data_IF_700280402114
#
_entry.id   IF_700280402114
#
_cell.length_a   1.000
_cell.length_b   1.000
_cell.length_c   1.000
_cell.angle_alpha   90.00
_cell.angle_beta   90.00
_cell.angle_gamma   90.00
#
_symmetry.space_group_name_H-M   'P 1'
#
loop_
_entity.id
_entity.type
_entity.pdbx_description
1 polymer ?
#
# COMPACT_ATOMS: atom_id res chain seq x y z
N UNK A 1 35.53 -4.89 13.60
CA UNK A 1 34.88 -3.35 13.88
C UNK A 1 34.05 -2.89 13.45
N UNK A 2 34.07 -3.39 12.04
CA UNK A 2 33.03 -2.79 11.15
C UNK A 2 31.48 -3.01 10.89
N UNK A 3 30.87 -3.18 12.20
CA UNK A 3 29.52 -3.74 12.55
C UNK A 3 28.49 -3.50 13.45
N UNK A 4 29.30 -2.57 14.37
CA UNK A 4 28.37 -1.60 15.60
C UNK A 4 27.89 -0.35 15.13
N UNK A 5 28.14 0.19 13.78
CA UNK A 5 27.15 1.48 13.29
C UNK A 5 25.73 0.93 12.41
N UNK A 6 25.37 -0.29 11.80
CA UNK A 6 24.25 -0.62 11.43
C UNK A 6 22.71 -0.14 11.74
N UNK A 7 22.82 0.02 13.40
CA UNK A 7 21.68 0.19 14.16
C UNK A 7 21.63 1.55 14.64
N UNK A 8 22.28 1.96 14.89
CA UNK A 8 22.34 3.68 15.21
C UNK A 8 22.52 4.74 14.24
N UNK A 9 20.76 4.66 13.83
CA UNK A 9 20.27 5.40 12.41
C UNK A 9 19.32 5.04 12.44
N UNK A 10 18.70 4.18 12.87
CA UNK A 10 17.28 3.45 11.72
C UNK A 10 16.23 3.86 11.90
N UNK A 11 15.81 4.29 13.20
CA UNK A 11 15.22 5.33 13.40
C UNK A 11 14.94 6.52 12.52
N UNK A 12 15.74 7.31 12.59
CA UNK A 12 16.50 8.60 12.01
C UNK A 12 16.10 8.55 10.31
N UNK A 13 17.03 7.16 9.68
CA UNK A 13 16.52 6.54 8.63
C UNK A 13 15.08 6.43 8.12
N UNK A 14 14.17 6.26 8.71
CA UNK A 14 13.00 5.84 8.83
C UNK A 14 11.85 6.57 8.68
N UNK A 15 12.33 7.88 9.70
CA UNK A 15 11.83 9.26 9.53
C UNK A 15 12.08 9.72 8.49
N UNK A 16 13.40 9.96 7.85
CA UNK A 16 13.53 10.53 6.43
C UNK A 16 12.66 10.15 5.47
N UNK A 17 12.92 8.73 5.02
CA UNK A 17 12.09 8.15 4.57
C UNK A 17 10.62 8.22 4.66
N UNK A 18 9.93 8.86 5.69
CA UNK A 18 8.83 8.55 6.20
C UNK A 18 8.25 9.49 5.05
N UNK A 19 9.35 10.94 5.77
CA UNK A 19 9.25 12.81 5.07
C UNK A 19 9.15 12.14 3.12
N UNK A 20 10.32 11.51 3.04
CA UNK A 20 10.34 11.57 1.64
C UNK A 20 8.76 10.94 0.80
N UNK A 21 8.61 9.61 1.55
CA UNK A 21 6.98 9.29 0.77
C UNK A 21 5.93 10.22 1.15
N UNK A 22 5.77 10.97 2.08
CA UNK A 22 5.01 12.08 2.05
C UNK A 22 4.69 13.10 1.32
N UNK A 23 6.16 13.55 0.94
CA UNK A 23 6.69 14.73 -0.10
C UNK A 23 6.36 13.83 -1.53
N UNK A 24 6.36 12.63 -1.90
CA UNK A 24 6.52 12.05 -3.04
C UNK A 24 5.10 11.73 -3.15
N UNK A 25 3.98 11.82 -2.30
CA UNK A 25 2.41 11.83 -2.66
C UNK A 25 1.64 12.84 -1.62
N UNK A 26 2.57 13.77 -1.92
CA UNK A 26 1.93 15.37 -0.83
C UNK A 26 0.26 15.81 -1.26
N UNK A 27 -0.63 15.42 -2.04
CA UNK A 27 -1.49 15.35 -2.24
C UNK A 27 -2.47 14.53 -1.52
N UNK A 28 -1.88 13.72 -1.16
CA UNK A 28 -2.79 12.67 0.45
C UNK A 28 -2.52 13.44 1.22
N UNK A 29 -1.47 14.02 1.56
CA UNK A 29 -1.46 14.19 2.79
C UNK A 29 -1.74 16.21 3.36
N UNK A 30 -1.48 16.57 2.57
CA UNK A 30 -2.02 18.15 2.33
C UNK A 30 -3.52 18.96 1.96
N UNK A 31 -3.91 19.84 2.69
CA UNK A 31 -5.20 19.96 2.60
C UNK A 31 -5.28 19.88 0.68
N UNK A 32 -6.48 19.51 0.34
CA UNK A 32 -7.25 19.55 -1.29
C UNK A 32 -7.08 20.67 -1.85
N UNK A 33 -7.68 21.98 -0.75
CA UNK A 33 -7.43 23.23 -1.91
C UNK A 33 -6.04 23.77 -1.65
N UNK A 34 -5.04 22.95 -1.07
CA UNK A 34 -3.68 23.53 -1.66
C UNK A 34 -3.36 22.83 -2.64
N UNK A 35 -3.75 21.56 -2.93
CA UNK A 35 -2.81 20.85 -3.80
C UNK A 35 -3.86 20.78 -4.81
N UNK A 36 -5.00 21.34 -5.52
CA UNK A 36 -5.79 21.45 -6.58
C UNK A 36 -6.82 20.11 -6.86
N UNK A 37 -7.19 19.44 -5.25
CA UNK A 37 -7.53 17.93 -5.84
C UNK A 37 -8.81 17.85 -5.05
N UNK A 38 -9.77 19.54 -5.14
CA UNK A 38 -10.85 19.45 -4.35
C UNK A 38 -11.71 18.82 -4.64
N UNK A 39 -11.93 18.22 -6.01
CA UNK A 39 -13.13 17.50 -6.92
C UNK A 39 -13.03 16.15 -6.22
N UNK A 40 -11.81 15.27 -5.74
CA UNK A 40 -11.82 14.13 -5.35
C UNK A 40 -12.24 13.56 -4.45
N UNK A 41 -13.28 13.06 -3.76
CA UNK A 41 -13.75 12.94 -2.71
C UNK A 41 -12.95 12.16 -1.22
N UNK A 42 -12.86 12.61 -0.54
CA UNK A 42 -12.54 11.77 0.78
C UNK A 42 -13.14 10.39 1.31
N UNK A 43 -12.79 9.62 1.53
CA UNK A 43 -13.20 8.28 2.00
C UNK A 43 -13.27 8.20 3.26
N UNK A 44 -13.40 8.54 4.53
CA UNK A 44 -13.57 8.48 5.76
C UNK A 44 -13.74 6.68 6.05
N UNK A 45 -13.42 6.23 7.21
CA UNK A 45 -13.35 4.80 7.37
C UNK A 45 -14.89 4.19 8.03
N UNK A 46 -15.25 5.58 8.95
CA UNK A 46 -16.35 5.31 9.41
C UNK A 46 -17.26 6.91 9.15
N UNK A 47 -18.56 6.99 9.58
CA UNK A 47 -19.43 8.09 9.35
C UNK A 47 -19.26 9.04 10.34
N UNK A 48 -18.10 10.26 9.72
CA UNK A 48 -17.76 11.64 10.67
C UNK A 48 -19.06 12.23 11.05
N UNK A 49 -20.01 12.13 10.30
CA UNK A 49 -21.41 12.86 10.52
C UNK A 49 -21.64 12.75 11.68
N UNK A 50 -22.24 10.82 11.80
CA UNK A 50 -22.49 9.88 13.20
C UNK A 50 -21.54 10.11 14.27
N UNK A 51 -20.37 10.64 13.87
CA UNK A 51 -19.28 11.21 15.17
C UNK A 51 -19.44 12.34 15.36
N UNK A 52 -19.91 13.49 14.68
CA UNK A 52 -20.31 14.94 15.24
C UNK A 52 -18.98 15.18 14.74
N UNK A 53 -18.41 15.28 13.81
CA UNK A 53 -17.41 15.69 12.92
C UNK A 53 -18.06 16.47 11.95
N UNK A 54 -17.68 17.52 11.37
CA UNK A 54 -17.90 18.59 10.03
C UNK A 54 -17.04 18.16 9.59
N UNK A 55 -17.08 17.90 7.99
CA UNK A 55 -16.07 18.40 7.05
C UNK A 55 -14.90 18.89 7.26
N UNK A 56 -15.41 20.14 7.95
CA UNK A 56 -13.79 21.23 7.97
C UNK A 56 -13.31 20.90 9.86
N UNK A 57 -14.11 20.20 10.27
CA UNK A 57 -13.58 19.96 11.30
C UNK A 57 -12.21 19.17 11.06
N UNK A 58 -12.88 17.84 10.32
CA UNK A 58 -11.91 16.73 9.93
C UNK A 58 -10.94 17.13 9.28
N UNK A 59 -10.97 17.92 8.21
CA UNK A 59 -9.92 18.57 7.63
C UNK A 59 -8.91 19.53 8.31
N UNK A 60 -9.39 20.08 9.67
CA UNK A 60 -8.39 20.53 10.48
C UNK A 60 -7.43 19.00 11.50
N UNK A 61 -8.14 18.21 11.52
CA UNK A 61 -7.24 17.28 12.47
C UNK A 61 -6.62 16.65 11.40
N UNK A 62 -7.21 16.14 10.19
CA UNK A 62 -6.11 15.73 9.14
C UNK A 62 -5.03 16.36 8.70
N UNK A 63 -5.22 17.77 8.71
CA UNK A 63 -4.42 18.03 8.58
C UNK A 63 -2.94 18.68 9.86
N UNK A 64 -3.50 18.83 11.06
CA UNK A 64 -2.84 18.74 12.29
C UNK A 64 -1.74 17.43 12.43
N UNK A 65 -2.89 16.26 11.87
CA UNK A 65 -2.18 14.91 12.18
C UNK A 65 -1.16 14.58 11.41
N UNK A 66 -1.19 15.49 10.29
CA UNK A 66 0.11 15.49 8.75
C UNK A 66 1.37 16.57 9.96
N UNK A 67 1.08 17.57 10.32
CA UNK A 67 1.75 18.33 10.74
C UNK A 67 2.21 17.86 11.53
N UNK A 68 1.97 17.13 12.64
CA UNK A 68 2.60 16.24 13.78
C UNK A 68 3.30 15.01 13.59
N UNK A 69 3.45 13.86 12.23
CA UNK A 69 4.20 13.57 11.84
C UNK A 69 5.05 13.94 11.27
N UNK A 70 4.92 15.26 10.66
CA UNK A 70 6.17 15.69 10.41
C UNK A 70 7.09 16.27 11.30
N UNK A 71 6.61 16.95 12.48
CA UNK A 71 7.49 17.61 13.44
C UNK A 71 7.98 16.11 13.96
N UNK A 72 7.53 15.45 14.23
CA UNK A 72 7.87 14.14 15.16
C UNK A 72 9.27 13.58 14.18
N UNK A 73 8.94 13.70 12.93
CA UNK A 73 9.57 13.04 12.12
C UNK A 73 11.15 13.69 12.21
N UNK A 74 11.33 15.42 11.91
CA UNK A 74 12.20 16.02 12.58
C UNK A 74 12.63 15.83 13.51
N UNK A 75 11.80 15.93 14.47
CA UNK A 75 12.40 15.92 16.21
C UNK A 75 13.46 14.22 16.43
N UNK A 76 12.94 13.54 15.32
CA UNK A 76 13.44 11.61 15.28
C UNK A 76 15.30 12.45 14.98
N UNK A 77 14.87 13.04 13.78
CA UNK A 77 16.40 13.02 13.39
C UNK A 77 17.06 13.92 13.80
N UNK A 78 16.62 15.15 14.35
CA UNK A 78 17.47 15.89 15.09
C UNK A 78 17.71 16.04 16.64
N UNK A 79 17.01 15.72 17.08
CA UNK A 79 17.07 15.49 18.50
C UNK A 79 17.86 13.96 18.70
N UNK A 80 17.33 12.77 18.11
CA UNK A 80 17.53 11.75 18.33
C UNK A 80 16.69 10.72 19.43
N UNK A 81 16.27 9.32 19.19
CA UNK A 81 16.23 9.28 19.72
C UNK A 81 15.03 9.17 21.49
N UNK A 82 13.66 10.22 20.50
CA UNK A 82 12.74 10.25 21.21
C UNK A 82 11.67 9.41 21.46
N UNK A 83 11.83 8.96 22.42
CA UNK A 83 10.52 7.40 22.75
C UNK A 83 9.21 8.46 22.26
N UNK A 84 8.52 9.51 22.74
CA UNK A 84 7.62 9.77 22.46
C UNK A 84 7.43 10.35 20.76
N UNK A 85 8.31 10.55 19.61
CA UNK A 85 7.86 11.15 18.29
C UNK A 85 7.46 9.25 17.99
N UNK A 86 7.56 8.38 18.11
CA UNK A 86 7.30 7.24 17.56
C UNK A 86 5.83 7.37 17.78
N UNK A 87 5.41 6.82 19.13
CA UNK A 87 3.52 7.23 19.44
C UNK A 87 3.12 8.28 18.85
N UNK A 88 3.08 9.49 18.20
CA UNK A 88 3.10 10.71 17.91
C UNK A 88 2.53 10.12 16.74
N UNK A 89 3.89 9.95 15.87
CA UNK A 89 3.53 8.91 14.46
C UNK A 89 2.49 8.11 14.75
N UNK A 90 2.11 7.12 15.18
CA UNK A 90 1.47 6.10 14.78
C UNK A 90 0.12 6.75 15.02
N UNK A 91 -0.29 6.93 15.91
CA UNK A 91 -1.66 7.72 16.75
C UNK A 91 -1.81 8.33 14.94
N UNK A 92 -1.29 9.70 14.97
CA UNK A 92 -1.83 10.57 13.43
C UNK A 92 -1.69 9.73 12.36
N UNK A 93 -0.54 8.57 12.24
CA UNK A 93 -1.01 7.90 11.07
C UNK A 93 -2.34 7.38 10.64
N UNK A 94 -3.06 6.74 11.92
CA UNK A 94 -3.86 6.09 12.39
C UNK A 94 -5.30 7.08 12.03
N UNK A 95 -5.04 8.34 12.59
CA UNK A 95 -6.03 9.41 12.71
C UNK A 95 -6.30 9.67 11.19
N UNK A 96 -5.33 9.97 10.75
CA UNK A 96 -5.15 10.09 9.12
C UNK A 96 -5.94 9.50 7.79
N UNK A 97 -5.84 7.90 8.33
CA UNK A 97 -6.21 6.60 7.89
C UNK A 97 -7.60 7.11 8.07
N UNK A 98 -7.86 7.10 9.36
CA UNK A 98 -9.33 6.79 9.55
C UNK A 98 -10.23 8.23 8.76
N UNK A 99 -9.69 9.06 8.78
CA UNK A 99 -10.39 10.15 8.48
C UNK A 99 -10.61 10.38 6.86
N UNK A 100 -9.42 9.54 6.07
CA UNK A 100 -9.52 8.73 4.65
C UNK A 100 -8.40 8.31 4.44
N UNK A 101 -9.00 7.06 4.05
CA UNK A 101 -9.10 5.77 3.70
C UNK A 101 -7.58 5.56 2.80
N UNK A 102 -8.06 6.71 1.33
CA UNK A 102 -7.08 6.91 0.58
C UNK A 102 -5.12 6.58 0.92
N UNK A 103 -5.03 7.34 2.22
CA UNK A 103 -4.11 7.57 2.95
C UNK A 103 -3.21 6.41 3.02
N UNK A 104 -4.36 4.97 3.41
CA UNK A 104 -3.86 3.66 3.37
C UNK A 104 -3.01 2.84 2.61
N UNK A 105 -1.73 3.87 2.18
CA UNK A 105 -0.82 3.41 0.82
C UNK A 105 -0.23 2.11 1.78
N UNK A 106 0.65 1.36 1.10
CA UNK A 106 1.37 0.12 2.12
C UNK A 106 2.14 0.58 2.72
N UNK A 107 3.44 1.52 2.15
CA UNK A 107 4.38 2.19 3.29
C UNK A 107 3.95 2.81 4.42
N UNK A 108 2.58 3.74 4.32
CA UNK A 108 2.14 4.15 5.45
C UNK A 108 1.49 3.02 6.51
N UNK A 109 1.15 2.07 5.95
CA UNK A 109 0.46 1.14 6.86
C UNK A 109 2.10 0.19 7.65
N UNK A 110 2.92 0.23 6.44
CA UNK A 110 4.62 -0.29 7.12
C UNK A 110 5.07 0.57 7.99
N UNK A 111 5.06 1.84 7.67
CA UNK A 111 5.01 2.69 8.67
C UNK A 111 4.76 3.13 10.45
N UNK A 112 3.78 2.42 9.79
CA UNK A 112 2.45 2.27 11.25
C UNK A 112 2.79 1.40 12.18
N UNK A 113 3.15 0.31 11.26
CA UNK A 113 3.56 -1.04 12.01
C UNK A 113 5.34 -0.59 12.98
N UNK A 114 6.16 -0.24 12.51
CA UNK A 114 7.38 0.56 12.39
C UNK A 114 7.17 1.03 13.90
N UNK A 115 6.44 2.04 13.65
CA UNK A 115 5.88 3.54 14.89
C UNK A 115 6.21 3.01 15.67
N UNK A 116 4.77 1.73 16.11
CA UNK A 116 4.34 0.59 17.09
C UNK A 116 5.46 -0.02 17.92
N UNK A 117 6.17 -0.12 16.84
CA UNK A 117 7.68 -1.55 17.05
C UNK A 117 8.70 -0.45 18.10
N UNK A 118 8.76 1.11 17.36
CA UNK A 118 9.85 2.16 17.74
C UNK A 118 9.46 2.32 19.23
N UNK A 119 7.86 2.71 19.17
CA UNK A 119 7.50 2.86 20.53
C UNK A 119 7.38 1.94 21.88
N UNK A 120 7.73 0.58 21.31
CA UNK A 120 7.01 -0.53 22.25
C UNK A 120 8.06 -1.18 22.81
N UNK A 121 8.87 -0.83 21.79
CA UNK A 121 10.40 -1.51 21.82
C UNK A 121 11.41 -1.41 23.03
N UNK A 122 12.05 -2.38 23.49
CA UNK A 122 12.99 -2.70 24.60
C UNK A 122 14.19 -1.48 24.17
N UNK A 123 14.63 -0.43 25.33
CA UNK A 123 15.71 0.35 24.52
C UNK A 123 17.31 -0.15 25.66
N UNK A 124 18.11 -0.23 25.70
CA UNK A 124 19.19 -0.19 25.98
C UNK A 124 19.38 1.13 26.73
N UNK A 125 20.58 1.01 27.48
CA UNK A 125 21.36 1.78 28.70
C UNK A 125 21.69 3.39 27.64
N UNK A 126 21.95 3.27 26.79
CA UNK A 126 22.50 4.40 25.66
C UNK A 126 21.13 4.64 24.96
N UNK A 127 20.09 4.25 25.05
CA UNK A 127 18.57 4.56 24.34
C UNK A 127 18.26 3.97 22.84
N UNK A 128 18.66 3.05 22.96
CA UNK A 128 19.09 2.37 21.46
C UNK A 128 18.01 0.94 21.51
N UNK A 129 17.24 0.67 20.20
CA UNK A 129 16.22 -0.35 20.34
C UNK A 129 17.57 -1.69 20.64
N UNK A 130 16.73 -2.46 21.37
CA UNK A 130 17.01 -3.86 21.33
C UNK A 130 17.02 -4.84 20.49
N UNK A 131 18.01 -5.86 20.23
CA UNK A 131 18.08 -6.65 19.06
C UNK A 131 16.99 -7.26 19.00
N UNK A 132 15.84 -7.78 20.16
CA UNK A 132 14.68 -8.27 20.34
C UNK A 132 13.43 -7.57 19.00
N UNK A 133 13.66 -6.30 18.90
CA UNK A 133 13.03 -4.97 18.39
C UNK A 133 13.11 -5.85 16.94
N UNK A 134 14.78 -5.20 16.72
CA UNK A 134 15.27 -5.59 15.40
C UNK A 134 15.07 -6.74 14.59
N UNK A 135 14.79 -7.60 15.72
CA UNK A 135 14.76 -9.44 15.28
C UNK A 135 12.81 -9.06 14.76
N UNK A 136 12.35 -8.14 15.50
CA UNK A 136 10.74 -8.16 15.31
C UNK A 136 10.48 -7.67 13.72
N UNK A 137 11.40 -6.67 13.46
CA UNK A 137 11.52 -5.82 12.18
C UNK A 137 11.58 -6.29 11.13
N UNK A 138 12.66 -7.36 11.19
CA UNK A 138 13.18 -7.98 10.20
C UNK A 138 11.79 -8.78 9.83
N UNK A 139 11.62 -9.56 10.40
CA UNK A 139 10.25 -10.44 10.27
C UNK A 139 9.07 -9.79 9.61
N UNK A 140 8.67 -8.99 9.52
CA UNK A 140 7.96 -7.86 9.34
C UNK A 140 8.45 -7.36 7.91
N UNK A 141 9.64 -7.36 8.06
CA UNK A 141 10.14 -6.92 6.26
C UNK A 141 10.55 -8.06 5.35
N UNK A 142 10.68 -9.49 6.02
CA UNK A 142 10.61 -10.58 5.30
C UNK A 142 8.79 -11.00 4.97
N UNK A 143 8.08 -10.34 5.74
CA UNK A 143 6.69 -11.12 5.67
C UNK A 143 6.08 -10.34 4.27
N UNK A 144 6.75 -8.70 4.36
CA UNK A 144 6.33 -8.35 2.67
C UNK A 144 6.70 -8.81 1.33
N UNK A 145 7.74 -9.66 1.46
CA UNK A 145 8.49 -10.26 0.71
C UNK A 145 7.64 -11.87 0.08
N UNK A 146 7.43 -12.57 1.92
CA UNK A 146 6.34 -13.65 1.54
C UNK A 146 5.36 -13.71 0.71
N UNK A 147 4.31 -12.93 1.41
CA UNK A 147 3.02 -12.49 0.94
C UNK A 147 3.16 -12.00 -0.29
N UNK A 148 3.93 -10.76 -0.88
CA UNK A 148 3.95 -10.19 -1.92
C UNK A 148 4.05 -10.97 -2.91
N UNK A 149 5.19 -12.51 -2.76
CA UNK A 149 5.36 -13.48 -3.97
C UNK A 149 4.27 -13.98 -3.67
N UNK A 150 4.09 -14.57 -2.64
CA UNK A 150 2.62 -15.79 -2.45
C UNK A 150 1.56 -15.17 -3.41
N UNK A 151 0.89 -13.89 -3.37
CA UNK A 151 0.42 -13.04 -4.04
C UNK A 151 0.05 -12.95 -5.78
N UNK A 152 1.46 -12.83 -5.52
CA UNK A 152 1.65 -13.12 -7.63
C UNK A 152 2.02 -14.84 -8.06
N UNK A 153 1.89 -15.41 -7.46
CA UNK A 153 1.26 -17.34 -7.74
C UNK A 153 -0.26 -17.42 -7.92
N UNK A 154 -0.33 -16.56 -8.90
CA UNK A 154 -1.87 -16.55 -9.18
C UNK A 154 -2.39 -15.70 -10.51
N UNK A 155 -3.21 -16.46 -11.22
CA UNK A 155 -3.52 -16.98 -12.49
C UNK A 155 -3.74 -14.96 -12.82
N UNK A 156 -4.52 -13.99 -12.35
CA UNK A 156 -4.43 -12.71 -12.87
C UNK A 156 -3.13 -12.80 -12.91
N UNK A 157 -2.20 -12.20 -11.87
CA UNK A 157 -0.96 -11.91 -12.02
C UNK A 157 0.08 -12.42 -13.84
N UNK A 158 0.07 -13.62 -13.52
CA UNK A 158 0.77 -14.31 -14.72
C UNK A 158 -0.17 -13.66 -15.99
N UNK A 159 -0.78 -13.57 -16.46
CA UNK A 159 -1.61 -13.31 -17.73
C UNK A 159 -1.92 -12.02 -17.51
N UNK A 160 -1.33 -11.48 -16.95
CA UNK A 160 -1.81 -9.74 -16.70
C UNK A 160 -0.05 -8.85 -16.24
N UNK A 161 -0.48 -8.38 -14.87
CA UNK A 161 0.45 -7.37 -14.55
C UNK A 161 2.08 -8.17 -14.72
N UNK A 162 2.21 -9.54 -14.52
CA UNK A 162 3.61 -10.18 -14.92
C UNK A 162 4.17 -9.88 -16.20
N UNK A 163 3.24 -10.16 -17.16
CA UNK A 163 2.90 -9.77 -18.59
C UNK A 163 3.46 -8.32 -19.05
N UNK A 164 3.31 -7.15 -17.77
CA UNK A 164 3.43 -5.83 -18.51
C UNK A 164 5.14 -5.88 -18.17
N UNK A 165 5.45 -6.50 -16.78
CA UNK A 165 6.46 -6.48 -16.40
C UNK A 165 7.57 -6.92 -16.90
N UNK A 166 7.28 -8.26 -18.01
CA UNK A 166 8.07 -8.96 -18.74
C UNK A 166 8.16 -7.85 -19.92
N UNK A 167 7.09 -7.18 -20.83
CA UNK A 167 7.06 -6.50 -22.13
C UNK A 167 7.63 -4.96 -21.25
N UNK A 168 7.49 -4.07 -20.47
CA UNK A 168 8.51 -2.91 -20.41
C UNK A 168 10.21 -3.11 -20.19
N UNK A 169 10.81 -4.10 -19.85
CA UNK A 169 12.07 -3.91 -20.67
C UNK A 169 12.67 -4.58 -21.47
N UNK A 170 11.87 -5.32 -21.97
CA UNK A 170 12.28 -6.29 -23.41
C UNK A 170 11.66 -5.22 -24.38
N UNK A 171 11.17 -4.42 -23.88
CA UNK A 171 10.83 -2.79 -25.20
C UNK A 171 12.04 -2.21 -25.58
N UNK A 172 12.87 -2.22 -24.57
CA UNK A 172 13.86 -1.14 -24.77
C UNK A 172 15.20 -1.96 -25.50
N UNK A 173 15.00 -3.38 -25.59
CA UNK A 173 16.42 -4.02 -26.55
C UNK A 173 14.90 -4.37 -28.26
N UNK A 174 13.90 -3.85 -28.04
CA UNK A 174 13.32 -4.19 -29.33
C UNK A 174 12.62 -5.46 -29.45
N UNK A 175 12.38 -6.11 -28.23
CA UNK A 175 12.35 -7.75 -27.74
C UNK A 175 10.68 -7.46 -28.28
N UNK A 176 10.01 -8.20 -29.22
CA UNK A 176 8.33 -8.59 -29.21
C UNK A 176 8.24 -9.76 -28.27
N UNK A 177 7.93 -9.59 -26.72
CA UNK A 177 7.30 -10.66 -26.15
C UNK A 177 6.24 -11.10 -26.67
N UNK A 178 5.09 -10.49 -27.34
CA UNK A 178 3.76 -11.18 -28.05
C UNK A 178 3.76 -12.23 -29.08
N UNK A 179 4.97 -12.20 -29.76
CA UNK A 179 5.58 -13.38 -30.36
C UNK A 179 5.77 -14.94 -29.45
N UNK A 180 5.84 -14.68 -28.29
CA UNK A 180 6.41 -15.77 -27.68
C UNK A 180 5.22 -16.72 -27.49
N UNK A 181 5.69 -18.59 -27.19
CA UNK A 181 4.56 -18.94 -26.92
C UNK A 181 3.87 -18.62 -25.42
N UNK A 182 2.86 -18.62 -25.49
CA UNK A 182 1.89 -18.55 -24.07
C UNK A 182 2.85 -19.36 -22.97
N UNK A 183 3.34 -20.57 -22.98
CA UNK A 183 3.67 -21.22 -21.78
C UNK A 183 5.17 -20.62 -21.24
N UNK A 184 6.07 -20.03 -22.35
CA UNK A 184 7.16 -19.13 -22.27
C UNK A 184 6.98 -18.02 -21.21
N UNK A 185 5.63 -17.51 -21.90
CA UNK A 185 5.40 -15.88 -20.89
C UNK A 185 5.04 -16.31 -19.74
N UNK A 186 4.22 -17.36 -19.65
CA UNK A 186 4.23 -17.86 -18.50
C UNK A 186 4.96 -18.07 -17.22
N UNK A 187 5.79 -18.85 -17.82
CA UNK A 187 7.04 -19.47 -16.99
C UNK A 187 8.19 -18.00 -16.75
N UNK A 188 8.55 -17.19 -17.61
CA UNK A 188 8.99 -16.26 -17.70
C UNK A 188 8.03 -15.31 -16.64
N UNK A 189 7.00 -14.89 -16.57
CA UNK A 189 6.12 -14.21 -15.74
C UNK A 189 6.01 -14.37 -14.42
N UNK A 190 6.42 -16.34 -14.06
CA UNK A 190 6.78 -16.53 -12.89
C UNK A 190 7.69 -16.43 -12.34
N UNK A 191 8.91 -16.04 -12.97
CA UNK A 191 10.50 -15.95 -12.39
C UNK A 191 10.19 -14.89 -11.55
N UNK A 192 9.22 -13.64 -11.85
CA UNK A 192 9.19 -12.42 -10.86
C UNK A 192 9.18 -13.14 -9.11
N UNK A 193 7.90 -13.34 -9.13
CA UNK A 193 7.63 -13.91 -7.60
C UNK A 193 8.51 -15.03 -7.31
N UNK A 194 9.05 -15.79 -8.12
CA UNK A 194 9.93 -16.96 -7.43
C UNK A 194 11.04 -16.30 -7.27
N UNK A 195 11.54 -15.54 -7.97
CA UNK A 195 12.95 -14.39 -7.32
C UNK A 195 12.63 -13.83 -6.00
N UNK A 196 11.59 -13.20 -6.04
CA UNK A 196 10.96 -12.64 -4.79
C UNK A 196 11.04 -13.27 -3.41
N UNK A 197 10.06 -14.95 -3.61
CA UNK A 197 10.41 -15.87 -2.69
C UNK A 197 11.93 -16.37 -2.51
N UNK A 198 12.65 -15.95 -2.88
CA UNK A 198 13.95 -16.39 -3.70
C UNK A 198 14.44 -15.57 -2.01
N UNK A 199 14.51 -14.08 -2.28
CA UNK A 199 15.09 -13.03 -1.63
C UNK A 199 14.60 -13.06 -0.02
N UNK A 200 13.06 -13.61 0.09
CA UNK A 200 12.45 -13.81 1.28
C UNK A 200 13.39 -15.03 1.93
N UNK A 201 13.23 -16.16 0.97
CA UNK A 201 14.33 -17.59 2.01
C UNK A 201 15.70 -17.00 2.01
N UNK A 202 16.52 -16.02 1.49
CA UNK A 202 18.01 -15.66 1.39
C UNK A 202 18.22 -15.17 2.84
N UNK A 203 17.04 -13.93 2.51
CA UNK A 203 17.49 -13.04 4.17
C UNK A 203 16.93 -13.84 5.22
N UNK A 204 16.16 -14.75 5.46
CA UNK A 204 15.79 -15.53 6.37
C UNK A 204 16.91 -15.77 7.30
N UNK A 205 18.14 -16.53 6.39
CA UNK A 205 19.09 -17.60 7.01
C UNK A 205 19.92 -16.78 7.30
N UNK A 206 20.99 -16.65 8.23
CA UNK A 206 22.13 -16.05 8.50
C UNK A 206 23.57 -16.18 7.49
N UNK A 207 23.87 -17.88 6.91
CA UNK A 207 24.72 -17.76 5.90
C UNK A 207 24.31 -17.22 4.46
N UNK A 208 23.17 -17.44 4.05
CA UNK A 208 22.48 -16.49 3.16
C UNK A 208 21.93 -15.07 2.53
N UNK A 209 22.10 -14.01 4.11
CA UNK A 209 21.75 -12.89 3.87
C UNK A 209 22.21 -11.73 3.30
N UNK A 210 23.53 -11.67 3.16
CA UNK A 210 23.95 -10.99 2.30
C UNK A 210 23.66 -11.25 0.46
N UNK A 211 23.80 -12.62 0.42
CA UNK A 211 23.20 -12.83 -0.56
C UNK A 211 21.68 -12.32 -1.22
N UNK A 212 20.62 -12.14 -0.07
CA UNK A 212 19.66 -12.18 -0.06
C UNK A 212 19.49 -10.30 0.01
N UNK A 213 20.68 -9.40 0.60
CA UNK A 213 20.50 -8.09 0.31
C UNK A 213 20.94 -7.85 -1.10
N UNK A 214 21.58 -8.67 -1.07
CA UNK A 214 21.91 -8.18 -2.74
C UNK A 214 20.74 -8.67 -4.27
N UNK A 215 20.41 -9.57 -3.69
CA UNK A 215 19.11 -10.00 -4.51
C UNK A 215 17.99 -9.00 -4.27
N UNK A 216 17.55 -8.39 -3.29
CA UNK A 216 16.35 -7.48 -2.82
C UNK A 216 16.80 -6.41 -3.48
N UNK A 217 18.28 -5.53 -3.80
CA UNK A 217 18.68 -4.61 -3.92
C UNK A 217 18.69 -4.69 -5.52
N UNK A 218 18.87 -5.55 -6.13
CA UNK A 218 18.62 -5.53 -7.48
C UNK A 218 17.19 -6.02 -7.63
N UNK A 219 16.69 -6.60 -7.39
CA UNK A 219 15.20 -6.49 -7.50
C UNK A 219 14.55 -5.32 -7.31
N UNK A 220 14.75 -4.59 -6.54
CA UNK A 220 14.01 -2.84 -6.27
C UNK A 220 14.85 -2.36 -7.43
N UNK A 221 15.97 -2.41 -7.85
CA UNK A 221 16.27 -1.01 -8.80
C UNK A 221 15.85 -1.49 -9.87
N UNK A 222 15.61 -3.06 -10.90
CA UNK A 222 14.79 -3.26 -11.57
C UNK A 222 13.32 -2.91 -11.38
N UNK A 223 12.87 -2.97 -10.29
CA UNK A 223 11.12 -2.23 -10.01
C UNK A 223 11.23 -1.06 -10.47
N UNK A 224 12.20 -0.44 -9.85
CA UNK A 224 12.25 1.24 -10.45
C UNK A 224 12.31 1.56 -11.50
N UNK A 225 13.20 0.62 -12.07
CA UNK A 225 13.43 0.99 -13.86
C UNK A 225 12.29 0.63 -14.28
N UNK A 226 11.67 -0.33 -14.35
CA UNK A 226 10.38 -0.73 -15.05
C UNK A 226 9.43 0.25 -14.62
N UNK A 227 9.17 0.57 -13.69
CA UNK A 227 7.98 1.23 -13.01
C UNK A 227 7.98 2.67 -13.04
N UNK A 228 9.32 3.48 -13.29
CA UNK A 228 9.74 4.72 -13.98
C UNK A 228 8.62 4.83 -14.76
N UNK A 229 9.02 6.22 -15.20
CA UNK A 229 8.62 6.80 -16.45
C UNK A 229 9.48 6.43 -17.86
N UNK A 230 10.70 5.48 -17.42
CA UNK A 230 10.90 4.87 -18.51
C UNK A 230 10.07 3.13 -19.12
N UNK A 231 9.39 3.04 -18.00
CA UNK A 231 8.43 1.83 -18.26
C UNK A 231 7.01 2.07 -18.27
N UNK A 232 6.49 1.96 -17.11
CA UNK A 232 5.24 1.94 -16.73
C UNK A 232 4.38 3.04 -16.21
N UNK A 233 5.48 3.83 -15.84
CA UNK A 233 5.36 5.47 -15.30
C UNK A 233 4.39 5.69 -14.52
N UNK A 234 4.48 4.08 -13.23
CA UNK A 234 4.00 4.63 -12.08
C UNK A 234 3.96 5.89 -10.96
N UNK A 235 3.36 5.97 -10.24
CA UNK A 235 3.18 7.24 -8.97
C UNK A 235 4.53 7.41 -8.38
N UNK A 236 4.92 8.68 -8.24
CA UNK A 236 6.51 8.73 -7.49
C UNK A 236 6.51 8.25 -6.17
N UNK A 237 5.57 7.83 -5.22
CA UNK A 237 5.94 7.36 -4.19
C UNK A 237 6.11 5.77 -4.30
N UNK A 238 5.62 5.08 -5.06
CA UNK A 238 5.62 3.51 -5.58
C UNK A 238 7.16 3.43 -5.57
N UNK A 239 8.09 4.54 -6.75
CA UNK A 239 9.12 4.79 -7.05
C UNK A 239 10.29 4.93 -5.24
N UNK A 240 9.94 5.98 -4.90
CA UNK A 240 10.35 5.92 -3.66
C UNK A 240 10.39 5.27 -2.44
N UNK A 241 9.31 4.43 -2.80
CA UNK A 241 9.18 3.04 -1.63
C UNK A 241 10.11 1.75 -1.75
N UNK A 242 10.53 1.81 -3.28
CA UNK A 242 11.51 0.83 -3.79
C UNK A 242 12.45 1.29 -3.27
N UNK A 243 12.86 2.20 -3.62
CA UNK A 243 14.64 3.20 -3.28
C UNK A 243 14.33 2.62 -1.43
N UNK A 244 13.80 2.87 -0.26
CA UNK A 244 13.64 2.84 0.40
C UNK A 244 13.98 1.42 1.22
N UNK A 245 13.02 0.82 0.48
CA UNK A 245 13.02 -1.16 0.81
C UNK A 245 14.15 -1.39 0.06
N UNK A 246 14.58 -0.86 -0.52
CA UNK A 246 16.42 -1.58 -1.34
C UNK A 246 17.34 -0.74 -0.04
N UNK A 247 17.54 0.15 0.60
CA UNK A 247 18.67 0.84 1.31
C UNK A 247 17.88 0.11 2.71
N UNK A 248 16.66 0.04 3.52
CA UNK A 248 16.26 -0.72 4.27
C UNK A 248 16.61 -2.58 4.17
N UNK A 249 17.17 -2.91 3.13
CA UNK A 249 18.00 -4.17 3.69
C UNK A 249 18.89 -4.43 3.54
N UNK A 250 19.87 -3.47 3.47
CA UNK A 250 21.17 -2.62 3.97
C UNK A 250 21.55 -2.54 5.26
N UNK A 251 20.45 -1.58 6.04
CA UNK A 251 20.31 -1.26 6.96
C UNK A 251 19.58 -2.74 7.96
N UNK A 252 18.73 -3.22 7.54
CA UNK A 252 18.22 -4.72 8.95
C UNK A 252 19.58 -5.75 8.89
N UNK A 253 19.84 -5.99 7.44
CA UNK A 253 20.41 -7.70 6.81
C UNK A 253 21.76 -7.63 7.03
N UNK A 254 22.47 -6.32 6.20
CA UNK A 254 23.85 -6.25 6.30
C UNK A 254 25.05 -6.36 6.68
N UNK A 255 24.74 -7.02 7.84
CA UNK A 255 25.99 -7.08 8.90
C UNK A 255 25.55 -8.39 10.00
N UNK A 256 26.65 -8.90 10.80
CA UNK A 256 26.69 -9.92 11.94
C UNK A 256 25.44 -9.97 12.70
N UNK A 257 24.71 -10.82 12.93
CA UNK A 257 23.61 -11.25 13.98
C UNK A 257 24.83 -10.96 15.13
N UNK A 258 24.85 -10.20 15.90
CA UNK A 258 25.39 -10.29 17.18
C UNK A 258 24.63 -11.19 17.55
N UNK A 259 24.90 -12.79 17.99
CA UNK A 259 24.05 -13.18 19.56
C UNK A 259 24.32 -12.98 20.51
N UNK A 260 23.58 -11.68 20.96
CA UNK A 260 23.30 -11.15 21.99
C UNK A 260 23.30 -12.73 23.10
N UNK A 261 24.40 -12.54 24.21
CA UNK A 261 24.42 -13.38 25.32
C UNK A 261 23.34 -13.10 25.84
N UNK A 262 21.85 -13.94 26.46
CA UNK A 262 20.94 -13.64 27.14
C UNK A 262 21.44 -12.72 28.17
N UNK A 263 21.52 -11.68 28.58
CA UNK A 263 20.91 -10.80 29.98
C UNK A 263 19.97 -10.89 29.83
N UNK A 264 19.55 -11.24 31.40
CA UNK A 264 17.81 -11.31 31.59
C UNK A 264 17.05 -9.90 32.07
N UNK A 265 16.96 -9.48 31.78
CA UNK A 265 15.46 -8.70 32.67
C UNK A 265 15.86 -6.97 32.61
N UNK A 266 14.52 -6.24 32.38
CA UNK A 266 13.34 -6.18 33.25
C UNK A 266 12.04 -6.74 32.69
N UNK A 267 11.07 -5.87 33.59
CA UNK A 267 9.51 -6.75 33.70
C UNK A 267 8.98 -6.57 32.63
N UNK A 268 8.90 -6.05 31.47
CA UNK A 268 8.16 -5.65 30.82
C UNK A 268 7.22 -6.47 29.50
N UNK A 269 6.59 -6.97 30.14
CA UNK A 269 6.08 -8.41 29.58
C UNK A 269 4.52 -7.72 28.96
N UNK A 270 4.31 -6.80 29.09
CA UNK A 270 2.56 -5.84 28.56
C UNK A 270 3.07 -5.58 27.29
N UNK A 271 4.31 -4.88 27.51
CA UNK A 271 4.75 -4.01 26.16
C UNK A 271 5.86 -5.00 24.99
N UNK A 272 6.15 -5.82 25.54
CA UNK A 272 6.90 -6.69 24.66
C UNK A 272 5.72 -8.06 24.12
N UNK A 273 4.39 -8.09 24.89
CA UNK A 273 3.17 -8.68 24.29
C UNK A 273 2.58 -7.76 22.82
N UNK A 274 2.24 -6.41 23.06
CA UNK A 274 2.26 -5.70 22.46
C UNK A 274 3.24 -6.12 21.18
N UNK A 275 4.14 -5.46 20.83
CA UNK A 275 5.10 -6.21 19.83
C UNK A 275 4.73 -7.58 18.88
N UNK A 276 4.78 -8.18 20.23
CA UNK A 276 4.29 -9.61 19.42
C UNK A 276 2.99 -9.42 18.75
N UNK A 277 2.06 -8.81 19.37
CA UNK A 277 0.75 -8.91 18.81
C UNK A 277 0.47 -8.42 17.54
N UNK A 278 1.47 -7.37 17.38
CA UNK A 278 1.49 -6.04 16.45
C UNK A 278 1.97 -7.49 15.17
N UNK A 279 2.95 -8.37 15.50
CA UNK A 279 3.71 -8.31 14.66
C UNK A 279 2.76 -10.02 14.19
N UNK A 280 2.35 -10.34 14.85
CA UNK A 280 1.50 -11.66 14.78
C UNK A 280 0.28 -11.21 13.76
N UNK A 281 -0.32 -10.32 14.10
CA UNK A 281 -1.12 -9.92 13.83
C UNK A 281 -1.04 -9.43 12.17
N UNK A 282 0.37 -8.82 11.42
CA UNK A 282 0.72 -8.07 10.07
C UNK A 282 1.20 -9.61 9.22
N UNK A 283 1.24 -10.57 10.27
CA UNK A 283 1.75 -11.94 9.75
C UNK A 283 0.51 -13.50 9.65
N UNK A 284 -0.58 -13.14 10.54
CA UNK A 284 -1.89 -14.07 10.48
C UNK A 284 -2.77 -13.17 9.43
N UNK A 285 -3.15 -12.48 9.75
CA UNK A 285 -4.30 -11.48 9.12
C UNK A 285 -4.06 -11.44 7.56
N UNK A 286 -3.24 -11.65 6.72
CA UNK A 286 -3.12 -11.91 5.49
C UNK A 286 -3.34 -13.01 4.72
N UNK A 287 -3.72 -14.07 5.31
CA UNK A 287 -4.23 -15.25 4.93
C UNK A 287 -5.66 -15.00 4.89
N UNK A 288 -5.97 -14.18 5.66
CA UNK A 288 -7.57 -14.24 5.09
C UNK A 288 -8.29 -12.99 4.18
N UNK A 289 -7.23 -12.21 3.18
CA UNK A 289 -6.98 -11.17 2.40
C UNK A 289 -8.20 -11.65 1.53
N UNK A 290 -8.30 -12.89 0.91
CA UNK A 290 -8.98 -13.44 -0.11
C UNK A 290 -10.78 -13.39 0.28
N UNK A 291 -10.75 -13.59 1.38
CA UNK A 291 -12.33 -14.10 1.82
C UNK A 291 -12.61 -12.70 2.74
N UNK A 292 -11.85 -11.43 2.50
CA UNK A 292 -12.52 -10.06 2.45
C UNK A 292 -12.52 -9.27 4.11
N UNK A 293 -11.75 -10.31 5.22
CA UNK A 293 -11.40 -9.81 6.46
C UNK A 293 -10.39 -9.29 6.20
N UNK A 294 -9.58 -8.91 5.27
CA UNK A 294 -8.26 -8.22 5.54
C UNK A 294 -7.93 -7.37 4.17
N UNK A 295 -7.38 -6.40 3.94
CA UNK A 295 -7.39 -5.36 2.57
C UNK A 295 -5.96 -6.13 2.04
N UNK A 296 -6.54 -5.98 0.77
CA UNK A 296 -5.11 -5.97 -0.14
C UNK A 296 -3.78 -5.71 0.08
N UNK A 297 -3.83 -4.18 0.62
CA UNK A 297 -2.57 -3.73 0.85
C UNK A 297 -1.75 -4.07 2.06
N UNK A 298 -2.96 -3.99 2.88
CA UNK A 298 -2.59 -4.49 4.48
C UNK A 298 -1.77 -6.18 4.92
N UNK A 299 -2.19 -6.83 3.55
CA UNK A 299 -2.42 -8.40 3.37
C UNK A 299 -0.64 -8.70 2.17
N UNK A 300 -0.37 -7.12 2.12
CA UNK A 300 1.12 -7.35 1.25
C UNK A 300 1.15 -7.94 -0.14
N UNK A 301 -0.16 -7.68 -0.51
CA UNK A 301 -0.23 -8.39 -1.73
C UNK A 301 -0.19 -7.33 -2.84
N UNK A 302 1.17 -6.83 -2.72
CA UNK A 302 1.80 -6.21 -3.71
C UNK A 302 1.91 -6.60 -5.60
N UNK A 303 1.25 -5.50 -6.46
CA UNK A 303 1.10 -5.80 -7.69
C UNK A 303 0.71 -6.99 -8.16
N UNK A 304 -0.52 -7.55 -7.71
CA UNK A 304 -1.37 -8.97 -7.29
C UNK A 304 -3.10 -8.40 -7.55
N UNK A 305 -2.82 -8.26 -9.25
CA UNK A 305 -4.58 -7.54 -9.02
C UNK A 305 -5.39 -8.87 -8.87
N UNK A 306 -5.85 -9.70 -8.01
CA UNK A 306 -6.64 -10.32 -7.74
C UNK A 306 -7.52 -9.51 -6.98
N UNK A 307 -7.29 -8.61 -6.08
CA UNK A 307 -8.20 -8.27 -5.05
C UNK A 307 -9.41 -8.24 -5.92
N UNK A 308 -10.56 -7.60 -4.69
CA UNK A 308 -11.93 -7.38 -5.11
C UNK A 308 -11.70 -6.01 -5.42
N UNK A 309 -13.06 -5.90 -6.41
CA UNK A 309 -13.39 -4.62 -6.49
C UNK A 309 -14.51 -4.00 -7.60
N UNK A 310 -14.81 -2.55 -7.52
CA UNK A 310 -15.87 -1.59 -8.00
C UNK A 310 -15.72 -1.83 -9.40
N UNK A 311 -16.50 -2.03 -10.41
CA UNK A 311 -16.55 -1.56 -11.86
C UNK A 311 -17.73 -0.30 -11.67
N UNK A 312 -17.35 0.92 -12.45
CA UNK A 312 -18.56 1.85 -12.32
C UNK A 312 -18.56 2.51 -13.77
N UNK A 313 -19.72 2.12 -14.46
CA UNK A 313 -20.09 2.80 -15.29
C UNK A 313 -21.28 4.06 -15.84
N UNK A 314 -21.11 5.16 -16.29
CA UNK A 314 -21.65 6.22 -16.98
C UNK A 314 -22.10 6.11 -18.11
N UNK A 315 -23.46 6.67 -18.07
CA UNK A 315 -24.33 6.71 -19.50
C UNK A 315 -23.91 8.26 -20.01
N UNK A 316 -23.67 8.33 -21.55
CA UNK A 316 -22.99 9.25 -21.80
C UNK A 316 -23.65 10.51 -21.66
N UNK A 317 -24.75 10.20 -21.65
CA UNK A 317 -25.94 12.13 -20.74
C UNK A 317 -25.43 12.37 -19.83
N UNK A 318 -24.66 11.60 -19.01
CA UNK A 318 -24.42 12.48 -17.59
C UNK A 318 -22.41 12.62 -17.43
N UNK A 319 -22.05 12.61 -18.63
CA UNK A 319 -20.54 12.89 -18.75
C UNK A 319 -20.16 14.15 -18.40
N UNK A 320 -20.78 15.10 -18.99
CA UNK A 320 -20.65 16.13 -19.19
C UNK A 320 -20.81 17.14 -17.78
N UNK A 321 -21.78 16.52 -16.72
CA UNK A 321 -22.29 16.96 -15.70
C UNK A 321 -20.92 16.73 -14.88
N UNK A 322 -20.02 16.13 -15.26
CA UNK A 322 -18.80 15.26 -14.60
C UNK A 322 -17.09 16.70 -14.47
N UNK A 323 -16.92 17.09 -13.41
CA UNK A 323 -15.80 17.82 -13.32
C UNK A 323 -14.74 17.33 -14.52
N UNK A 324 -13.89 18.21 -15.43
CA UNK A 324 -12.97 17.93 -16.65
C UNK A 324 -12.18 16.82 -16.42
N UNK A 325 -11.68 17.25 -15.11
CA UNK A 325 -10.25 16.39 -14.98
C UNK A 325 -10.61 14.52 -14.51
N UNK A 326 -12.10 14.21 -14.15
CA UNK A 326 -12.70 13.41 -14.09
C UNK A 326 -12.99 12.54 -16.05
N UNK A 327 -13.42 12.99 -16.46
CA UNK A 327 -13.55 13.03 -17.77
C UNK A 327 -12.09 11.96 -18.62
N UNK A 328 -11.15 12.51 -18.16
CA UNK A 328 -10.04 11.84 -18.69
C UNK A 328 -9.80 9.66 -18.01
N UNK A 329 -10.71 9.83 -17.13
CA UNK A 329 -10.78 8.22 -16.62
C UNK A 329 -12.11 7.54 -16.82
N UNK A 330 -12.59 8.55 -18.30
CA UNK A 330 -13.77 7.22 -18.76
C UNK A 330 -13.24 6.78 -19.87
N UNK A 331 -13.57 5.64 -20.09
CA UNK A 331 -13.14 4.92 -21.14
C UNK A 331 -14.06 5.38 -22.68
N UNK A 332 -13.09 4.89 -24.17
CA UNK A 332 -14.18 5.08 -24.96
C UNK A 332 -15.36 3.83 -24.85
N UNK A 333 -16.54 4.52 -25.85
CA UNK A 333 -17.87 3.40 -25.95
C UNK A 333 -17.24 2.38 -26.55
N UNK A 334 -17.01 1.19 -26.76
CA UNK A 334 -16.25 0.14 -27.40
C UNK A 334 -17.27 -1.06 -27.72
N UNK A 335 -18.43 -0.95 -27.28
CA UNK A 335 -19.53 -1.88 -27.67
C UNK A 335 -20.70 -0.61 -28.18
N UNK A 336 -20.74 0.38 -28.20
CA UNK A 336 -21.82 1.11 -28.51
C UNK A 336 -23.39 1.00 -28.06
N UNK A 337 -22.80 0.93 -26.72
CA UNK A 337 -23.99 0.59 -25.81
C UNK A 337 -24.57 2.08 -24.64
N UNK A 338 -23.58 3.26 -25.16
CA UNK A 338 -24.16 4.77 -24.66
C UNK A 338 -23.35 4.58 -23.23
N UNK A 339 -22.51 3.32 -22.86
CA UNK A 339 -22.25 3.29 -21.39
C UNK A 339 -20.92 3.15 -21.39
N UNK A 340 -20.02 4.24 -20.24
CA UNK A 340 -18.67 4.19 -20.62
C UNK A 340 -17.75 3.54 -19.22
N UNK A 341 -17.28 2.84 -19.41
CA UNK A 341 -16.32 2.26 -18.06
C UNK A 341 -15.34 3.57 -17.40
N UNK A 342 -16.04 3.72 -15.88
CA UNK A 342 -15.44 4.92 -15.61
C UNK A 342 -14.34 4.38 -14.18
N UNK A 343 -13.04 4.37 -14.66
CA UNK A 343 -11.73 4.16 -13.74
C UNK A 343 -11.96 4.36 -12.78
N UNK A 344 -12.25 4.60 -11.13
CA UNK A 344 -11.75 5.08 -10.24
C UNK A 344 -10.42 4.94 -9.97
N UNK A 345 -9.27 3.78 -10.29
CA UNK A 345 -7.98 4.11 -10.18
C UNK A 345 -7.12 4.88 -11.27
N UNK A 346 -7.91 5.15 -12.37
CA UNK A 346 -7.11 5.79 -13.18
C UNK A 346 -6.94 7.56 -12.40
N UNK A 347 -8.96 7.78 -12.16
CA UNK A 347 -9.51 8.98 -11.53
C UNK A 347 -8.03 9.29 -10.14
N UNK A 348 -7.48 8.27 -9.58
CA UNK A 348 -7.25 8.80 -8.35
C UNK A 348 -5.49 8.89 -8.89
N UNK A 349 -5.23 8.32 -9.98
CA UNK A 349 -3.85 8.45 -10.51
C UNK A 349 -3.73 9.54 -11.53
N UNK A 350 -4.84 10.26 -11.83
CA UNK A 350 -4.81 11.87 -12.76
C UNK A 350 -4.79 12.88 -11.49
N UNK A 351 -5.95 12.62 -10.23
CA UNK A 351 -6.09 13.88 -9.48
C UNK A 351 -5.00 13.77 -8.08
N UNK A 352 -5.08 12.29 -7.77
CA UNK A 352 -4.24 12.24 -5.96
C UNK A 352 -2.68 11.98 -6.28
N UNK A 353 -2.32 11.93 -7.66
CA UNK A 353 -1.08 10.56 -8.34
C UNK A 353 -0.84 9.71 -7.51
N UNK A 354 -1.79 8.98 -7.21
CA UNK A 354 -1.43 7.75 -6.16
C UNK A 354 -2.58 6.41 -6.80
N UNK A 355 -1.96 5.64 -6.53
CA UNK A 355 -2.78 4.33 -6.65
C UNK A 355 -4.72 4.45 -5.59
N UNK A 356 -5.53 4.16 -6.38
CA UNK A 356 -6.61 4.17 -5.29
C UNK A 356 -6.06 3.27 -4.19
N UNK A 357 -6.91 2.64 -3.35
CA UNK A 357 -7.26 1.42 -2.36
C UNK A 357 -7.71 0.20 -3.59
N UNK A 358 -6.78 -0.86 -3.25
CA UNK A 358 -7.69 -1.65 -4.27
C UNK A 358 -8.41 -2.59 -3.35
N UNK A 359 -9.78 -2.10 -3.10
CA UNK A 359 -10.11 -2.59 -1.93
C UNK A 359 -11.89 -2.44 -2.81
N UNK A 360 -12.59 -3.39 -2.41
CA UNK A 360 -14.33 -2.96 -3.66
C UNK A 360 -14.93 -2.28 -2.43
N UNK A 361 -14.61 -2.40 -0.94
CA UNK A 361 -15.18 -1.31 0.50
C UNK A 361 -15.21 -0.14 0.01
N UNK A 362 -13.77 0.28 -0.05
CA UNK A 362 -13.25 1.70 -0.72
C UNK A 362 -13.85 2.32 -1.73
N UNK A 363 -13.24 1.49 -3.12
CA UNK A 363 -14.09 1.90 -4.15
C UNK A 363 -15.82 1.82 -4.42
N UNK A 364 -16.55 1.28 -3.61
CA UNK A 364 -17.93 1.37 -3.44
C UNK A 364 -18.11 2.58 -2.99
N UNK A 365 -17.78 3.33 -1.37
CA UNK A 365 -17.59 4.01 -1.24
C UNK A 365 -17.14 5.27 -1.85
N UNK A 366 -15.87 5.48 -2.97
CA UNK A 366 -15.69 6.44 -3.44
C UNK A 366 -17.19 6.59 -4.88
N UNK A 367 -17.35 5.46 -5.51
CA UNK A 367 -18.11 5.33 -6.16
C UNK A 367 -19.43 6.41 -5.84
N UNK A 368 -20.38 6.05 -4.28
CA UNK A 368 -21.20 6.66 -3.88
C UNK A 368 -21.17 7.91 -3.76
N UNK A 369 -19.44 8.41 -3.48
CA UNK A 369 -19.63 9.87 -2.87
C UNK A 369 -19.67 10.40 -4.31
N UNK A 370 -19.24 10.00 -5.48
CA UNK A 370 -18.86 10.77 -6.97
C UNK A 370 -20.69 10.87 -7.21
N UNK A 371 -21.10 9.62 -7.07
CA UNK A 371 -22.45 9.66 -7.86
C UNK A 371 -23.43 10.87 -6.87
N UNK A 372 -23.00 10.75 -5.45
CA UNK A 372 -24.14 11.73 -4.68
C UNK A 372 -23.80 12.99 -5.06
N UNK A 373 -22.16 13.50 -5.22
CA UNK A 373 -21.41 14.72 -5.42
C UNK A 373 -22.08 15.22 -7.06
N UNK A 374 -22.31 14.50 -7.77
CA UNK A 374 -22.84 14.70 -9.35
C UNK A 374 -23.80 14.45 -9.65
N UNK A 375 -24.89 14.33 -8.47
CA UNK A 375 -26.18 14.34 -9.13
C UNK A 375 -26.79 13.50 -10.15
N UNK A 376 -25.91 11.76 -10.66
CA UNK A 376 -26.01 10.82 -11.78
C UNK A 376 -26.66 10.03 -11.10
N UNK A 377 -27.50 9.41 -10.06
CA UNK A 377 -27.69 8.85 -9.61
C UNK A 377 -28.72 7.34 -10.92
N UNK A 378 -29.36 8.20 -11.37
CA UNK A 378 -30.24 7.51 -12.30
C UNK A 378 -29.44 7.11 -14.06
N UNK A 379 -28.39 7.61 -13.98
CA UNK A 379 -26.86 7.58 -15.10
C UNK A 379 -25.94 6.62 -14.60
N UNK A 380 -26.33 5.53 -13.75
CA UNK A 380 -24.80 4.77 -13.38
C UNK A 380 -25.55 3.59 -13.23
N UNK A 381 -24.54 2.50 -13.41
CA UNK A 381 -24.43 1.11 -13.67
C UNK A 381 -23.02 0.58 -13.04
N UNK A 382 -23.25 -0.46 -12.63
CA UNK A 382 -21.82 -1.28 -12.59
C UNK A 382 -22.16 -2.69 -12.12
N UNK A 383 -20.92 -3.36 -11.54
CA UNK A 383 -21.03 -4.49 -10.84
C UNK A 383 -19.95 -4.03 -9.93
N UNK A 384 -19.84 -5.03 -8.99
CA UNK A 384 -18.86 -5.71 -7.69
C UNK A 384 -18.61 -7.29 -8.05
N UNK A 385 -17.01 -7.48 -8.14
CA UNK A 385 -16.74 -8.37 -8.64
C UNK A 385 -15.60 -8.80 -7.02
N UNK A 386 -15.48 -10.24 -6.38
CA UNK A 386 -15.13 -11.15 -5.38
C UNK A 386 -13.82 -10.95 -6.15
N UNK A 387 -12.80 -10.99 -5.53
CA UNK A 387 -11.43 -11.59 -5.41
C UNK A 387 -11.00 -12.84 -6.55
N UNK A 388 -10.37 -13.10 -7.36
CA UNK A 388 -10.22 -14.06 -8.45
C UNK A 388 -9.86 -15.25 -7.20
N UNK A 389 -10.57 -16.12 -8.35
CA UNK A 389 -10.10 -17.39 -8.55
C UNK A 389 -8.41 -17.70 -8.35
N UNK A 390 -7.80 -18.03 -7.27
CA UNK A 390 -6.09 -18.10 -7.60
C UNK A 390 -5.53 -19.17 -9.24
N UNK A 391 -6.48 -20.09 -9.24
CA UNK A 391 -6.08 -20.68 -10.48
C UNK A 391 -7.02 -20.13 -11.89
N UNK A 392 -8.24 -20.24 -11.64
CA UNK A 392 -9.02 -19.73 -13.29
C UNK A 392 -9.04 -18.23 -13.08
N UNK A 393 -8.67 -17.78 -12.11
CA UNK A 393 -9.12 -15.87 -12.65
C UNK A 393 -10.52 -15.81 -12.35
N UNK A 394 -11.42 -16.69 -12.33
CA UNK A 394 -13.08 -16.72 -12.52
C UNK A 394 -13.09 -15.52 -10.90
N UNK A 395 -14.39 -14.59 -11.23
CA UNK A 395 -14.38 -13.93 -10.09
C UNK A 395 -16.32 -13.95 -10.23
N UNK A 396 -16.92 -13.87 -9.03
CA UNK A 396 -17.95 -13.58 -8.53
C UNK A 396 -18.46 -12.38 -8.86
N UNK A 397 -19.06 -11.78 -9.73
CA UNK A 397 -19.95 -10.63 -10.24
C UNK A 397 -21.55 -10.53 -9.82
N UNK A 398 -21.15 -9.30 -9.34
CA UNK A 398 -23.25 -8.48 -9.17
C UNK A 398 -23.24 -7.38 -9.43
N UNK A 399 -24.33 -7.80 -10.64
CA UNK A 399 -24.33 -6.12 -11.65
C UNK A 399 -25.50 -5.38 -10.13
N UNK A 400 -25.53 -4.48 -10.52
CA UNK A 400 -26.57 -3.36 -9.68
C UNK A 400 -26.73 -2.25 -11.29
N UNK A 401 -27.69 -1.92 -11.77
CA UNK A 401 -29.06 -1.07 -12.43
C UNK A 401 -29.17 -0.15 -11.73
N UNK A 402 -29.44 -0.11 -11.09
CA UNK A 402 -30.48 0.64 -9.99
C UNK A 402 -30.04 0.87 -8.65
N UNK A 403 -30.00 1.68 -8.12
CA UNK A 403 -29.94 2.90 -6.68
C UNK A 403 -29.64 1.74 -5.53
N UNK A 404 -31.16 1.23 -5.32
CA UNK A 404 -31.52 -0.13 -4.16
C UNK A 404 -30.56 -0.80 -4.22
N UNK A 405 -30.32 -1.16 -5.36
CA UNK A 405 -29.41 -2.75 -5.86
C UNK A 405 -28.11 -2.41 -5.40
N UNK A 406 -27.17 -1.38 -5.85
CA UNK A 406 -26.36 -0.46 -5.09
C UNK A 406 -26.24 -0.14 -4.17
N UNK A 407 -27.34 0.21 -3.07
CA UNK A 407 -26.89 0.68 -1.52
C UNK A 407 -27.62 -1.14 -0.74
N UNK A 408 -27.89 -2.32 -1.60
CA UNK A 408 -27.76 -3.27 -1.14
C UNK A 408 -26.72 -3.71 -1.29
N UNK A 409 -25.56 -4.08 -2.71
CA UNK A 409 -24.65 -4.38 -2.69
C UNK A 409 -23.43 -3.24 -1.69
N UNK A 410 -23.61 -2.24 -1.18
CA UNK A 410 -22.91 -1.67 0.45
C UNK A 410 -22.53 -2.73 1.29
N UNK A 411 -24.40 -2.99 1.55
CA UNK A 411 -24.20 -3.67 3.18
C UNK A 411 -23.70 -4.58 3.35
N UNK A 412 -22.58 -5.48 2.24
CA UNK A 412 -21.78 -6.66 2.60
C UNK A 412 -20.86 -6.51 3.43
N UNK A 413 -20.11 -5.08 2.82
CA UNK A 413 -18.81 -4.46 3.37
C UNK A 413 -18.71 -4.11 4.84
N UNK A 414 -17.80 -3.97 5.64
CA UNK A 414 -17.47 -3.63 6.99
C UNK A 414 -16.75 -2.09 6.57
N UNK A 415 -17.15 -1.37 7.76
CA UNK A 415 -16.24 -0.51 7.42
C UNK A 415 -16.65 1.01 6.27
N UNK A 416 -17.79 0.68 6.12
CA UNK A 416 -18.10 1.97 4.90
C UNK A 416 -19.16 2.73 5.43
N UNK A 417 -18.60 3.96 5.56
CA UNK A 417 -19.58 5.43 6.19
C UNK A 417 -20.79 5.00 5.96
#
# INVERSE_FOLDING_TARGET
>A
MAMRRTRGGYEAYWSLALLALMAATFRLWLPASWTGTESYPSVPMFDLAKMGLSEQSAGLISFAATLAIVVACFATIGWGRSRWTWPIIAVSLATAVMLDQHRLQPWAYQSFLYAILFAAGPRDESGRLSESTFRLIRLLTISVYVFSSIGKFDFQFLHTVGQDFLKAPLQWVSVDVSAWPTRTRLIAAASFPAFELCVAIALSWPRTRMIGVWMATAMHLGLIAVLSPMGLGHSPGVIVWNAVMAMQAWWLFAGSVVEAKDEPKPDMSRVRALSWAVVIVALVMPIFERAGYWDHWLAWALYSPHSSRVTLQIHESAIDQLPEEWQTAITADDDSDRWHDFHLGQLSLVVRRVPAVPQARYQWALADRIIQQSGIENQVRGKVQSASDRRTGERDEQWWTRRDEFEKAGKRFWLVP
#
